data_IF_272144054038
#
_entry.id   IF_272144054038
#
_cell.length_a   1.000
_cell.length_b   1.000
_cell.length_c   1.000
_cell.angle_alpha   90.00
_cell.angle_beta   90.00
_cell.angle_gamma   90.00
#
_symmetry.space_group_name_H-M   'P 1'
#
loop_
_entity.id
_entity.type
_entity.pdbx_description
1 polymer ?
#
# COMPACT_ATOMS: atom_id res chain seq x y z
N UNK A 1 41.43 -20.59 17.42
CA UNK A 1 40.22 -20.19 18.15
C UNK A 1 39.69 -18.91 16.57
N UNK A 2 38.67 -19.98 16.48
CA UNK A 2 37.87 -19.31 15.92
C UNK A 2 36.73 -18.36 16.01
N UNK A 3 37.09 -17.15 15.65
CA UNK A 3 35.76 -16.42 15.60
C UNK A 3 34.62 -16.91 15.07
N UNK A 4 33.61 -17.13 16.72
CA UNK A 4 32.03 -17.17 16.05
C UNK A 4 31.55 -16.12 15.63
N UNK A 5 31.47 -16.12 14.38
CA UNK A 5 30.61 -14.66 13.59
C UNK A 5 29.25 -14.92 14.21
N UNK A 6 29.15 -13.97 15.39
CA UNK A 6 27.40 -13.82 15.72
C UNK A 6 26.53 -13.63 14.57
N UNK A 7 25.95 -14.60 14.12
CA UNK A 7 25.09 -14.22 13.38
C UNK A 7 24.12 -13.86 14.06
N UNK A 8 23.83 -12.21 13.60
CA UNK A 8 22.89 -11.24 13.83
C UNK A 8 21.64 -11.36 13.27
N UNK A 9 20.60 -13.00 14.22
CA UNK A 9 19.17 -13.02 13.17
C UNK A 9 18.48 -11.60 13.32
N UNK A 10 17.97 -11.17 11.90
CA UNK A 10 17.26 -10.30 11.86
C UNK A 10 16.13 -10.35 12.75
N UNK A 11 15.51 -9.51 13.26
CA UNK A 11 14.02 -9.87 14.23
C UNK A 11 12.80 -9.96 13.12
N UNK A 12 12.47 -11.62 13.48
CA UNK A 12 11.37 -11.48 12.29
C UNK A 12 10.43 -10.46 12.03
N UNK A 13 9.83 -9.70 10.89
CA UNK A 13 9.09 -8.62 11.03
C UNK A 13 7.72 -8.98 11.88
N UNK A 14 7.08 -8.27 12.75
CA UNK A 14 6.03 -8.21 13.30
C UNK A 14 4.62 -7.65 12.98
N UNK A 15 3.32 -7.66 12.95
CA UNK A 15 2.05 -7.08 12.79
C UNK A 15 1.87 -7.07 14.15
N UNK A 16 2.09 -5.92 15.14
CA UNK A 16 1.19 -5.86 16.39
C UNK A 16 -0.26 -5.84 15.99
N UNK A 17 -0.79 -6.37 17.25
CA UNK A 17 -2.47 -6.34 17.37
C UNK A 17 -2.42 -5.69 18.96
N UNK A 18 -3.39 -4.91 19.29
CA UNK A 18 -3.85 -4.38 20.06
C UNK A 18 -5.39 -3.95 20.15
N UNK A 19 -6.02 -4.11 21.66
CA UNK A 19 -7.06 -3.72 21.68
C UNK A 19 -7.47 -2.75 22.97
N UNK A 20 -8.24 -1.46 23.06
CA UNK A 20 -8.35 -0.61 23.87
C UNK A 20 -9.87 -1.18 24.42
N UNK A 21 -10.66 -2.56 24.32
CA UNK A 21 -12.06 -2.55 24.85
C UNK A 21 -11.26 -4.10 25.69
N UNK A 22 -11.29 -4.30 26.81
CA UNK A 22 -11.24 -5.42 27.56
C UNK A 22 -12.18 -6.83 27.09
N UNK A 23 -13.31 -5.99 26.46
CA UNK A 23 -14.31 -7.50 25.75
C UNK A 23 -13.87 -8.07 24.55
N UNK A 24 -13.08 -7.41 23.92
CA UNK A 24 -12.51 -7.43 22.58
C UNK A 24 -11.59 -8.59 22.69
N UNK A 25 -11.08 -9.64 21.97
CA UNK A 25 -10.27 -10.55 21.84
C UNK A 25 -9.42 -10.52 20.78
N UNK A 26 -8.34 -10.31 20.60
CA UNK A 26 -7.46 -9.52 19.51
C UNK A 26 -7.07 -11.35 19.16
N UNK A 27 -7.20 -12.36 19.61
CA UNK A 27 -6.71 -13.87 19.64
C UNK A 27 -8.51 -14.23 18.65
N UNK A 28 -9.32 -13.57 19.02
CA UNK A 28 -10.16 -14.03 17.70
C UNK A 28 -9.82 -13.16 16.40
N UNK A 29 -8.89 -11.65 16.05
CA UNK A 29 -9.23 -11.41 15.21
C UNK A 29 -7.98 -12.42 13.88
N UNK A 30 -7.13 -12.48 15.12
CA UNK A 30 -6.06 -13.18 14.68
C UNK A 30 -6.36 -14.35 14.01
N UNK A 31 -7.49 -15.36 14.63
CA UNK A 31 -8.01 -16.77 14.07
C UNK A 31 -8.61 -16.09 12.53
N UNK A 32 -9.23 -15.17 12.15
CA UNK A 32 -9.61 -14.86 11.12
C UNK A 32 -8.92 -14.59 10.59
N UNK A 33 -7.95 -13.58 10.43
CA UNK A 33 -6.98 -13.19 9.64
C UNK A 33 -6.06 -14.61 8.71
N UNK A 34 -5.64 -15.38 9.98
CA UNK A 34 -5.11 -16.79 9.80
C UNK A 34 -6.12 -17.37 9.20
N UNK A 35 -7.41 -17.39 8.76
CA UNK A 35 -8.32 -18.22 8.05
C UNK A 35 -8.48 -19.70 8.94
N UNK A 36 -8.36 -19.57 10.46
CA UNK A 36 -8.08 -20.43 11.27
C UNK A 36 -9.58 -20.83 12.64
N UNK A 37 -9.81 -21.96 12.63
CA UNK A 37 -10.78 -21.89 14.08
C UNK A 37 -10.13 -22.25 15.18
N UNK A 38 -8.70 -22.59 14.87
CA UNK A 38 -8.18 -22.65 16.27
C UNK A 38 -6.28 -22.30 16.05
N UNK A 39 -6.50 -21.08 17.15
CA UNK A 39 -4.79 -20.18 16.99
C UNK A 39 -3.57 -21.88 17.17
N UNK A 40 -2.71 -21.36 15.95
CA UNK A 40 -1.31 -21.91 16.19
C UNK A 40 -0.80 -21.84 17.66
N UNK A 41 0.07 -22.67 17.79
CA UNK A 41 1.26 -22.46 19.01
C UNK A 41 1.46 -21.56 18.86
N UNK A 42 2.09 -20.54 19.82
CA UNK A 42 2.60 -18.98 19.73
C UNK A 42 4.51 -19.90 19.51
N UNK A 43 4.88 -19.07 18.79
CA UNK A 43 6.31 -18.95 18.51
C UNK A 43 7.29 -18.78 19.76
N UNK A 44 6.36 -17.34 20.24
CA UNK A 44 7.09 -16.99 21.87
C UNK A 44 6.10 -16.48 22.55
N UNK A 45 5.83 -16.29 23.17
CA UNK A 45 5.23 -15.94 24.94
C UNK A 45 6.35 -15.02 26.01
N UNK A 46 5.59 -14.01 26.19
CA UNK A 46 6.46 -13.26 27.27
C UNK A 46 5.16 -12.61 28.09
N UNK A 47 5.27 -13.14 29.38
CA UNK A 47 3.88 -12.18 29.88
C UNK A 47 2.69 -12.24 29.81
N UNK A 48 2.06 -11.58 29.18
CA UNK A 48 0.66 -11.26 28.71
C UNK A 48 1.15 -11.18 27.07
N UNK A 49 2.37 -11.15 26.61
CA UNK A 49 2.83 -10.60 24.88
C UNK A 49 2.89 -11.94 24.08
N UNK A 50 2.28 -12.13 23.22
CA UNK A 50 1.93 -14.04 22.78
C UNK A 50 2.70 -13.06 20.92
N UNK A 51 3.61 -14.30 20.58
CA UNK A 51 3.59 -14.18 19.10
C UNK A 51 3.26 -15.76 18.30
N UNK A 52 2.12 -15.12 17.39
CA UNK A 52 1.67 -16.23 16.27
C UNK A 52 2.48 -16.06 15.11
N UNK A 53 3.12 -17.41 14.94
CA UNK A 53 3.25 -17.15 13.63
C UNK A 53 2.45 -17.26 12.18
N UNK A 54 2.90 -16.47 11.31
CA UNK A 54 2.31 -16.54 9.87
C UNK A 54 2.83 -16.51 9.00
N UNK A 55 2.65 -17.29 7.25
CA UNK A 55 3.20 -16.73 6.59
C UNK A 55 2.67 -16.61 5.75
N UNK A 56 2.68 -15.79 4.93
CA UNK A 56 1.94 -14.81 3.89
C UNK A 56 2.71 -15.32 2.73
N UNK A 57 1.35 -15.66 1.96
CA UNK A 57 2.13 -16.21 1.00
C UNK A 57 1.03 -15.40 -0.45
N UNK A 58 1.70 -14.96 -1.35
CA UNK A 58 0.74 -13.95 -2.73
C UNK A 58 0.80 -14.49 -3.43
N UNK A 59 0.64 -13.90 -4.32
CA UNK A 59 1.17 -14.41 -6.19
C UNK A 59 2.98 -13.77 -6.39
N UNK A 60 3.15 -12.99 -5.78
CA UNK A 60 4.67 -12.63 -5.85
C UNK A 60 5.63 -13.30 -5.26
N UNK A 61 5.63 -13.15 -3.79
CA UNK A 61 6.21 -13.62 -3.06
C UNK A 61 6.20 -14.77 -1.56
N UNK A 62 6.66 -15.34 -0.82
CA UNK A 62 6.29 -15.80 0.29
C UNK A 62 7.27 -15.20 1.68
N UNK A 63 6.61 -14.74 2.71
CA UNK A 63 6.93 -13.70 4.00
C UNK A 63 7.05 -14.06 5.01
N UNK A 64 7.97 -15.09 6.23
CA UNK A 64 7.47 -15.77 7.42
C UNK A 64 7.57 -14.34 8.00
N UNK A 65 6.03 -14.09 8.81
CA UNK A 65 6.14 -12.63 9.74
C UNK A 65 5.34 -13.38 11.43
N UNK A 66 5.10 -12.32 12.18
CA UNK A 66 4.19 -12.61 13.23
C UNK A 66 3.28 -11.93 13.64
N UNK A 67 2.51 -12.73 14.34
CA UNK A 67 1.24 -11.81 14.86
C UNK A 67 1.36 -11.63 16.39
N UNK A 68 1.75 -10.23 16.89
CA UNK A 68 2.20 -9.97 18.53
C UNK A 68 0.99 -9.37 18.60
N UNK A 69 0.26 -10.17 20.08
CA UNK A 69 -0.80 -9.44 20.68
C UNK A 69 0.01 -8.53 21.77
N UNK A 70 -0.09 -7.51 22.04
CA UNK A 70 0.25 -5.98 23.20
C UNK A 70 -0.89 -6.11 23.65
N UNK A 71 -1.19 -6.27 24.71
CA UNK A 71 -2.35 -5.32 25.61
C UNK A 71 -1.85 -4.27 25.92
N UNK A 72 -1.20 -3.11 25.89
CA UNK A 72 -1.25 -2.22 26.22
C UNK A 72 0.12 -1.47 26.08
N UNK A 73 0.86 -0.25 25.58
CA UNK A 73 2.22 0.21 25.76
C UNK A 73 2.97 -0.19 26.90
N UNK A 74 2.52 -0.34 28.02
CA UNK A 74 3.23 -0.84 29.09
C UNK A 74 3.92 -2.40 28.98
N UNK A 75 3.50 -2.85 27.67
CA UNK A 75 4.28 -4.29 27.65
C UNK A 75 5.02 -4.23 26.42
N UNK A 76 5.67 -2.68 25.87
CA UNK A 76 6.40 -2.45 25.04
C UNK A 76 7.52 -2.63 24.95
N UNK A 77 8.29 -3.82 24.84
CA UNK A 77 9.85 -4.27 24.61
C UNK A 77 10.49 -3.27 23.70
N UNK A 78 12.08 -3.95 23.60
CA UNK A 78 13.00 -3.49 21.96
C UNK A 78 12.55 -4.55 21.26
N UNK A 79 12.33 -5.53 21.35
CA UNK A 79 12.44 -6.55 20.48
C UNK A 79 10.94 -6.11 19.36
N UNK A 80 9.81 -6.09 20.00
CA UNK A 80 8.59 -5.66 19.50
C UNK A 80 8.88 -4.40 18.84
N UNK A 81 9.69 -3.53 19.25
CA UNK A 81 9.66 -2.14 18.97
C UNK A 81 10.56 -2.33 17.50
N UNK A 82 11.54 -3.61 17.49
CA UNK A 82 12.29 -3.31 16.06
C UNK A 82 12.02 -4.15 15.32
N UNK A 83 11.03 -4.91 15.42
CA UNK A 83 10.36 -6.14 14.62
C UNK A 83 8.71 -5.27 13.94
N UNK A 84 8.80 -4.34 14.69
CA UNK A 84 7.14 -4.30 14.16
C UNK A 84 7.09 -3.25 12.58
N UNK A 85 6.30 -3.90 11.78
CA UNK A 85 6.29 -3.22 10.38
C UNK A 85 4.76 -2.72 10.10
N UNK A 86 3.98 -3.45 11.20
CA UNK A 86 2.73 -3.00 11.39
C UNK A 86 1.88 -3.00 12.35
N UNK A 87 0.74 -1.95 12.10
CA UNK A 87 0.00 -2.17 13.78
C UNK A 87 -1.33 -2.14 13.68
N UNK A 88 -1.91 -2.88 14.11
CA UNK A 88 -3.76 -3.08 14.24
C UNK A 88 -4.09 -2.62 15.25
N UNK A 89 -5.15 -1.33 15.61
CA UNK A 89 -5.72 -1.54 16.69
C UNK A 89 -7.14 -1.54 16.71
N UNK A 90 -7.82 -2.35 17.98
CA UNK A 90 -9.05 -2.21 17.75
C UNK A 90 -9.67 -0.98 19.03
N UNK A 91 -10.58 -0.18 18.78
CA UNK A 91 -11.20 0.51 19.65
C UNK A 91 -12.37 0.25 19.56
N UNK A 92 -13.05 0.43 21.14
CA UNK A 92 -14.83 0.65 21.16
C UNK A 92 -15.32 1.86 20.72
N UNK A 93 -16.51 2.03 19.46
CA UNK A 93 -16.96 2.64 18.63
C UNK A 93 -18.28 3.55 19.51
N UNK A 94 -18.32 2.87 20.33
CA UNK A 94 -20.41 2.64 21.15
C UNK A 94 -19.31 3.73 22.10
N UNK A 95 -18.28 3.89 22.81
CA UNK A 95 -17.75 4.73 23.79
C UNK A 95 -17.19 5.71 22.83
N UNK A 96 -17.92 7.09 23.51
CA UNK A 96 -18.00 8.70 23.39
C UNK A 96 -16.25 8.85 22.59
N UNK A 97 -15.33 8.78 23.61
CA UNK A 97 -14.09 8.95 23.74
C UNK A 97 -13.10 7.85 23.66
N UNK A 98 -13.77 7.03 22.58
CA UNK A 98 -12.87 5.70 22.58
C UNK A 98 -11.61 6.00 21.36
N UNK A 99 -11.62 6.81 20.58
CA UNK A 99 -10.50 7.43 20.42
C UNK A 99 -8.98 7.19 21.50
N UNK A 100 -9.45 8.00 22.13
CA UNK A 100 -8.50 8.91 23.41
C UNK A 100 -7.82 7.04 23.89
N UNK A 101 -8.34 6.68 23.72
CA UNK A 101 -7.55 4.91 24.75
C UNK A 101 -6.59 4.40 23.28
N UNK A 102 -6.76 5.08 22.15
CA UNK A 102 -5.44 4.75 21.08
C UNK A 102 -4.67 6.01 21.17
N UNK A 103 -4.75 7.05 22.03
CA UNK A 103 -3.37 8.18 22.13
C UNK A 103 -2.45 7.49 22.38
N UNK A 104 -2.19 6.94 23.35
CA UNK A 104 -1.04 6.38 23.86
C UNK A 104 0.07 5.58 22.83
N UNK A 105 -0.13 4.90 22.11
CA UNK A 105 0.02 4.11 20.79
C UNK A 105 0.98 5.53 19.79
N UNK A 106 0.16 6.83 19.57
CA UNK A 106 0.92 7.38 18.95
C UNK A 106 2.15 7.79 18.77
N UNK A 107 2.61 8.29 19.88
CA UNK A 107 4.09 8.54 20.38
C UNK A 107 5.05 7.61 19.65
N UNK A 108 4.74 6.51 19.57
CA UNK A 108 5.29 5.20 19.33
C UNK A 108 5.33 4.83 18.30
N UNK A 109 3.96 5.13 17.34
CA UNK A 109 4.25 4.19 15.91
C UNK A 109 4.37 6.19 15.39
N UNK A 110 4.52 6.91 15.63
CA UNK A 110 5.43 8.24 15.20
C UNK A 110 7.05 8.08 15.32
N UNK A 111 7.66 7.43 16.34
CA UNK A 111 8.63 6.93 16.24
C UNK A 111 9.30 6.24 15.55
N UNK A 112 8.46 4.71 15.38
CA UNK A 112 8.49 3.44 14.68
C UNK A 112 8.20 3.08 13.17
N UNK A 113 7.33 4.47 12.78
CA UNK A 113 6.73 4.76 11.32
C UNK A 113 6.79 3.07 10.54
N UNK A 114 5.35 2.34 10.98
CA UNK A 114 5.23 1.74 10.53
C UNK A 114 4.54 1.37 9.38
N UNK A 115 4.42 0.47 8.37
CA UNK A 115 4.12 1.04 6.80
C UNK A 115 2.39 0.98 6.48
N UNK A 116 2.12 -0.06 7.32
CA UNK A 116 0.33 -0.83 8.01
C UNK A 116 -0.06 -0.11 8.96
N UNK A 117 -0.84 0.80 8.94
CA UNK A 117 -1.81 1.03 10.10
C UNK A 117 -3.51 1.09 10.38
N UNK A 118 -4.09 0.47 10.77
CA UNK A 118 -5.11 -0.25 10.94
C UNK A 118 -5.81 0.18 12.10
N UNK A 119 -6.89 1.27 12.04
CA UNK A 119 -7.80 1.10 13.13
C UNK A 119 -8.61 0.50 13.33
N UNK A 120 -9.37 -0.51 13.77
CA UNK A 120 -10.55 -1.52 13.58
C UNK A 120 -11.78 -1.36 14.89
N UNK A 121 -12.81 -1.31 13.81
CA UNK A 121 -14.28 -1.02 15.29
C UNK A 121 -14.71 -2.15 14.76
N UNK A 122 -15.74 -3.03 15.60
CA UNK A 122 -17.22 -4.15 14.78
C UNK A 122 -17.81 -3.10 13.67
N UNK A 123 -18.31 -1.48 14.34
CA UNK A 123 -18.95 -0.89 13.55
C UNK A 123 -18.71 0.88 14.02
N UNK A 124 -18.92 2.04 13.22
CA UNK A 124 -18.65 3.25 13.68
C UNK A 124 -20.45 3.56 14.61
N UNK A 125 -19.96 4.12 15.76
CA UNK A 125 -21.08 4.22 16.13
C UNK A 125 -21.72 5.84 15.97
N UNK A 126 -22.87 6.58 16.24
CA UNK A 126 -23.54 7.97 15.91
C UNK A 126 -23.11 8.36 17.58
N UNK A 127 -23.49 7.23 18.27
CA UNK A 127 -24.09 6.91 20.03
C UNK A 127 -22.44 7.34 20.72
N UNK A 128 -21.42 7.00 19.97
CA UNK A 128 -20.19 7.16 20.50
C UNK A 128 -19.27 7.90 19.43
N UNK A 129 -18.31 6.88 18.62
CA UNK A 129 -17.69 7.34 17.91
C UNK A 129 -18.59 7.43 16.22
N UNK A 130 -18.45 8.55 15.73
CA UNK A 130 -19.33 8.44 14.51
C UNK A 130 -18.24 8.27 13.24
N UNK A 131 -18.99 8.22 12.27
CA UNK A 131 -18.19 7.50 10.66
C UNK A 131 -16.81 8.52 10.81
N UNK A 132 -17.86 9.85 11.00
CA UNK A 132 -16.84 10.68 10.67
C UNK A 132 -15.45 11.01 11.41
N UNK A 133 -15.83 11.40 12.43
CA UNK A 133 -14.96 11.30 13.77
C UNK A 133 -13.65 10.58 13.81
N UNK A 134 -14.16 9.40 13.29
CA UNK A 134 -13.26 8.18 12.93
C UNK A 134 -12.34 8.24 11.85
N UNK A 135 -12.81 8.77 10.76
CA UNK A 135 -12.24 9.19 9.42
C UNK A 135 -11.36 10.32 9.65
N UNK A 136 -11.61 11.05 10.23
CA UNK A 136 -10.88 12.17 10.46
C UNK A 136 -9.51 12.08 11.74
N UNK A 137 -9.97 10.96 12.36
CA UNK A 137 -8.95 10.57 13.34
C UNK A 137 -7.79 9.93 12.35
N UNK A 138 -8.17 9.11 11.61
CA UNK A 138 -7.14 8.31 10.86
C UNK A 138 -6.68 9.39 9.85
N UNK A 139 -7.15 10.16 8.90
CA UNK A 139 -6.15 10.75 8.23
C UNK A 139 -5.36 11.80 9.00
N UNK A 140 -5.70 12.35 10.13
CA UNK A 140 -4.61 12.72 11.07
C UNK A 140 -3.52 11.95 11.55
N UNK A 141 -3.51 10.91 11.69
CA UNK A 141 -2.56 9.78 11.82
C UNK A 141 -2.22 8.85 11.13
N UNK A 142 -2.67 8.67 9.78
CA UNK A 142 -2.10 7.92 8.79
C UNK A 142 -2.64 6.60 8.67
N UNK A 143 -3.79 6.35 9.83
CA UNK A 143 -4.72 4.87 9.81
C UNK A 143 -5.46 4.86 9.02
N UNK A 144 -6.11 3.54 8.56
CA UNK A 144 -6.81 3.25 7.50
C UNK A 144 -8.18 2.57 8.58
N UNK A 145 -9.14 2.97 8.67
CA UNK A 145 -10.40 2.49 9.55
C UNK A 145 -10.97 2.36 8.40
N UNK A 146 -11.33 0.27 9.52
CA UNK A 146 -11.58 -1.00 9.51
C UNK A 146 -12.66 -1.42 10.02
N UNK A 147 -14.06 -1.79 9.54
CA UNK A 147 -15.43 -1.88 10.44
C UNK A 147 -14.87 -3.13 10.11
N UNK A 148 -14.96 -4.36 10.96
CA UNK A 148 -14.94 -5.27 11.01
C UNK A 148 -16.18 -5.82 10.75
N UNK A 149 -17.53 -5.39 10.90
CA UNK A 149 -19.12 -5.88 10.91
C UNK A 149 -19.77 -4.67 10.02
N UNK A 150 -19.27 -4.19 9.29
CA UNK A 150 -20.03 -2.62 8.59
C UNK A 150 -21.64 -2.99 8.53
N UNK A 151 -22.59 -1.74 9.49
CA UNK A 151 -24.33 -1.77 8.82
C UNK A 151 -24.07 -1.69 7.37
N UNK A 152 -23.44 -0.60 6.96
CA UNK A 152 -23.51 -0.77 5.19
C UNK A 152 -22.44 -1.75 4.29
N UNK A 153 -22.77 -2.27 3.65
CA UNK A 153 -22.03 -2.75 2.63
C UNK A 153 -21.79 -2.55 1.62
N UNK A 154 -20.57 -2.39 0.06
CA UNK A 154 -20.56 -1.50 -0.27
C UNK A 154 -21.88 -2.50 -1.60
N UNK A 155 -21.97 -1.85 -2.67
CA UNK A 155 -22.92 -2.31 -3.45
C UNK A 155 -22.38 -3.16 -4.45
N UNK A 156 -22.89 -4.60 -4.28
CA UNK A 156 -21.98 -5.54 -4.74
C UNK A 156 -22.40 -5.26 -6.91
N UNK A 157 -23.51 -4.59 -7.20
CA UNK A 157 -23.06 -4.42 -8.70
C UNK A 157 -22.15 -3.36 -8.85
N UNK A 158 -21.51 -2.75 -8.10
CA UNK A 158 -20.14 -1.67 -8.73
C UNK A 158 -19.43 -2.34 -9.37
N UNK A 159 -18.94 -2.00 -10.06
CA UNK A 159 -17.42 -2.68 -10.98
C UNK A 159 -16.07 -3.12 -10.11
N UNK A 160 -16.27 -2.00 -8.95
CA UNK A 160 -15.25 -2.85 -8.07
C UNK A 160 -15.27 -2.03 -6.78
N UNK A 161 -16.61 -3.40 -5.70
CA UNK A 161 -17.08 -3.22 -4.66
C UNK A 161 -15.52 -3.15 -3.46
N UNK A 162 -15.98 -2.38 -2.60
CA UNK A 162 -14.85 -1.87 -1.94
C UNK A 162 -15.04 -3.14 -0.48
N UNK A 163 -13.58 -3.67 -0.55
CA UNK A 163 -13.50 -4.97 0.43
C UNK A 163 -13.77 -4.33 1.49
N UNK A 164 -14.70 -4.72 2.74
CA UNK A 164 -14.69 -4.59 4.38
C UNK A 164 -14.10 -5.84 5.17
N UNK A 165 -14.39 -5.24 6.64
CA UNK A 165 -13.54 -6.11 7.84
C UNK A 165 -12.55 -6.67 7.53
N UNK A 166 -12.39 -8.14 7.76
CA UNK A 166 -11.09 -8.84 7.65
C UNK A 166 -10.42 -8.97 6.67
N UNK A 167 -11.39 -9.18 5.46
CA UNK A 167 -10.82 -9.55 3.95
C UNK A 167 -9.86 -8.27 3.59
N UNK A 168 -10.44 -6.64 3.96
CA UNK A 168 -9.43 -5.37 3.82
C UNK A 168 -8.15 -5.51 4.83
N UNK A 169 -8.57 -5.79 5.77
CA UNK A 169 -7.10 -5.96 6.28
C UNK A 169 -5.91 -6.77 6.03
N UNK A 170 -6.76 -8.33 5.63
CA UNK A 170 -5.82 -9.09 4.61
C UNK A 170 -5.25 -8.28 3.50
N UNK A 171 -6.05 -8.33 2.76
CA UNK A 171 -5.73 -7.35 1.24
C UNK A 171 -4.35 -5.87 1.78
N UNK A 172 -4.79 -5.25 2.95
CA UNK A 172 -3.79 -4.28 3.45
C UNK A 172 -2.46 -5.04 3.69
N UNK A 173 -2.36 -5.76 4.54
CA UNK A 173 -1.35 -6.80 4.69
C UNK A 173 -0.26 -7.59 3.67
N UNK A 174 -1.27 -7.87 2.72
CA UNK A 174 -0.31 -8.41 1.45
C UNK A 174 -0.04 -7.77 0.87
N UNK A 175 -0.61 -6.47 0.74
CA UNK A 175 -0.09 -5.37 -0.48
C UNK A 175 1.21 -4.96 0.13
N UNK A 176 1.71 -5.11 1.24
CA UNK A 176 2.78 -4.74 2.30
C UNK A 176 4.08 -5.67 1.55
N UNK A 177 5.42 -4.79 1.78
CA UNK A 177 6.83 -5.65 1.31
C UNK A 177 6.90 -6.25 2.69
N UNK A 178 7.47 -7.27 3.34
CA UNK A 178 8.00 -7.02 4.15
C UNK A 178 9.24 -7.29 4.36
N UNK A 179 10.36 -7.24 5.34
CA UNK A 179 11.66 -7.66 5.26
C UNK A 179 11.95 -9.01 4.92
N UNK A 180 10.85 -9.85 5.52
CA UNK A 180 11.19 -11.52 5.41
C UNK A 180 10.62 -11.75 3.46
N UNK A 181 10.54 -10.74 3.17
CA UNK A 181 10.11 -11.47 1.62
C UNK A 181 11.21 -11.99 0.75
N UNK A 182 10.85 -13.33 0.35
CA UNK A 182 10.97 -14.31 -0.18
C UNK A 182 10.30 -14.45 -1.83
N UNK A 183 11.20 -13.94 -2.82
CA UNK A 183 10.40 -13.79 -4.69
C UNK A 183 10.15 -15.20 -4.63
N UNK A 184 8.68 -15.05 -5.11
CA UNK A 184 8.49 -16.66 -6.10
C UNK A 184 9.27 -17.23 -7.48
N UNK A 185 10.33 -17.83 -7.27
CA UNK A 185 10.69 -18.48 -8.66
C UNK A 185 9.86 -19.49 -9.44
N UNK A 186 9.68 -18.47 -10.22
CA UNK A 186 8.63 -19.05 -11.84
C UNK A 186 8.76 -18.61 -12.74
N UNK A 187 8.58 -19.09 -13.94
CA UNK A 187 8.15 -18.54 -14.94
C UNK A 187 7.26 -17.14 -15.23
N UNK A 188 6.35 -17.15 -14.33
CA UNK A 188 5.52 -16.05 -14.55
C UNK A 188 5.98 -14.49 -13.72
N UNK A 189 7.18 -14.64 -13.29
CA UNK A 189 7.58 -13.61 -12.46
C UNK A 189 8.97 -12.65 -13.23
N UNK A 190 9.01 -13.31 -14.83
CA UNK A 190 10.25 -12.42 -15.62
C UNK A 190 9.29 -11.00 -15.93
N UNK A 191 7.78 -11.25 -15.63
CA UNK A 191 7.31 -9.66 -16.11
C UNK A 191 7.64 -8.33 -14.50
N UNK A 192 7.32 -8.97 -13.60
CA UNK A 192 7.43 -7.72 -12.00
C UNK A 192 8.95 -7.77 -11.74
N UNK A 193 9.30 -7.50 -12.65
CA UNK A 193 10.94 -6.84 -12.50
C UNK A 193 10.63 -5.77 -11.20
N UNK A 194 9.98 -4.53 -11.33
CA UNK A 194 9.94 -4.08 -10.36
C UNK A 194 9.69 -4.60 -9.20
N UNK A 195 8.59 -5.03 -8.45
CA UNK A 195 8.29 -5.46 -7.16
C UNK A 195 9.34 -6.44 -6.85
N UNK A 196 9.98 -7.51 -7.80
CA UNK A 196 11.47 -7.95 -7.24
C UNK A 196 13.01 -6.77 -6.88
N UNK A 197 12.60 -5.76 -7.61
CA UNK A 197 13.44 -5.01 -7.17
C UNK A 197 12.65 -3.58 -6.01
N UNK A 198 12.30 -3.54 -5.57
CA UNK A 198 11.63 -3.25 -4.39
C UNK A 198 11.47 -3.78 -3.26
N UNK A 199 11.61 -5.33 -3.25
CA UNK A 199 11.97 -6.50 -2.40
C UNK A 199 13.79 -6.33 -1.94
N UNK A 200 13.99 -6.13 -3.71
CA UNK A 200 15.63 -6.36 -3.28
C UNK A 200 16.04 -4.94 -2.31
N UNK A 201 15.69 -4.34 -2.57
CA UNK A 201 15.83 -2.63 -2.25
C UNK A 201 15.76 -2.81 -0.88
N UNK A 202 15.03 -3.63 -0.10
CA UNK A 202 14.56 -3.64 1.33
C UNK A 202 16.03 -4.49 2.11
N UNK A 203 16.33 -5.92 1.60
CA UNK A 203 17.39 -6.39 1.83
C UNK A 203 18.60 -5.80 1.71
N UNK A 204 19.03 -4.71 1.05
CA UNK A 204 20.09 -4.45 0.79
C UNK A 204 20.56 -2.94 1.23
N UNK A 205 19.55 -2.07 1.86
CA UNK A 205 19.58 -1.53 2.96
C UNK A 205 19.80 -1.42 4.81
N UNK A 206 21.14 -1.40 4.91
CA UNK A 206 21.82 -1.28 6.38
C UNK A 206 21.22 -0.03 6.17
N UNK A 207 20.33 0.09 7.83
CA UNK A 207 20.48 1.61 8.46
C UNK A 207 21.51 2.53 8.12
N UNK A 208 21.50 4.09 7.49
CA UNK A 208 22.61 4.94 7.33
C UNK A 208 22.34 5.45 8.62
N UNK A 209 23.86 5.47 8.99
CA UNK A 209 24.14 5.89 10.84
C UNK A 209 24.15 7.24 10.12
N UNK A 210 23.38 8.54 10.87
CA UNK A 210 23.80 10.13 11.37
C UNK A 210 25.23 9.99 11.45
N UNK A 211 25.89 10.68 10.33
CA UNK A 211 27.19 11.37 10.55
C UNK A 211 27.70 11.82 9.01
N UNK A 212 27.31 12.72 8.80
CA UNK A 212 28.20 14.06 7.99
C UNK A 212 27.90 14.79 7.39
N UNK A 213 28.64 16.07 7.77
CA UNK A 213 27.62 18.09 6.97
C UNK A 213 27.86 17.73 5.64
N UNK A 214 26.96 18.47 4.44
CA UNK A 214 27.79 19.43 3.74
C UNK A 214 26.90 20.10 2.85
N UNK A 215 26.37 21.38 3.71
CA UNK A 215 26.85 22.99 2.76
C UNK A 215 26.45 22.94 1.28
N UNK A 216 25.13 23.75 1.19
CA UNK A 216 25.05 24.27 -0.25
C UNK A 216 24.23 24.88 -0.17
N UNK A 217 23.71 26.20 -0.32
CA UNK A 217 22.82 27.82 -0.07
C UNK A 217 22.02 27.25 -1.48
N UNK A 218 20.99 28.55 -1.55
CA UNK A 218 20.00 28.50 -2.76
C UNK A 218 20.43 29.80 -3.67
N UNK A 219 19.97 29.03 -4.81
CA UNK A 219 19.86 30.57 -6.05
C UNK A 219 18.65 30.19 -6.74
N UNK A 220 18.01 32.02 -6.53
CA UNK A 220 17.26 32.54 -7.00
C UNK A 220 16.81 32.14 -8.49
N UNK A 221 15.71 31.93 -8.81
CA UNK A 221 14.86 32.66 -9.98
C UNK A 221 15.76 32.31 -11.20
N UNK A 222 14.57 32.35 -12.33
CA UNK A 222 13.69 33.26 -13.35
C UNK A 222 12.87 32.13 -14.26
N UNK A 223 11.43 32.71 -14.09
CA UNK A 223 10.10 32.42 -15.09
C UNK A 223 10.82 33.22 -16.32
N UNK A 224 10.58 31.98 -17.60
CA UNK A 224 10.71 32.36 -18.57
C UNK A 224 9.36 31.95 -19.18
N UNK A 225 7.99 33.34 -19.69
CA UNK A 225 7.25 32.84 -19.86
C UNK A 225 7.51 32.93 -21.67
N UNK A 226 7.01 31.55 -22.33
CA UNK A 226 6.69 31.75 -23.63
C UNK A 226 5.28 31.80 -24.38
N UNK A 227 5.61 32.80 -25.16
CA UNK A 227 3.94 32.97 -25.52
C UNK A 227 3.38 32.04 -26.87
N UNK A 228 2.42 31.48 -26.91
CA UNK A 228 1.92 30.92 -27.58
C UNK A 228 1.47 31.45 -29.43
N UNK A 229 2.44 30.50 -30.40
CA UNK A 229 1.32 31.27 -31.76
C UNK A 229 0.46 30.34 -31.83
N UNK A 230 -0.80 31.56 -32.68
CA UNK A 230 -2.29 31.36 -32.83
C UNK A 230 -1.54 30.41 -34.21
N UNK A 231 -2.16 29.17 -34.22
CA UNK A 231 -2.12 28.50 -35.92
C UNK A 231 -3.89 28.03 -35.57
N UNK A 232 -4.39 28.78 -36.89
CA UNK A 232 -5.57 28.92 -37.79
C UNK A 232 -5.83 27.80 -37.49
N UNK A 233 -7.54 27.30 -37.63
CA UNK A 233 -8.67 26.54 -37.93
C UNK A 233 -8.41 26.28 -39.23
N UNK A 234 -7.83 24.65 -39.92
CA UNK A 234 -8.74 24.33 -40.58
C UNK A 234 -9.97 23.58 -40.77
N UNK A 235 -10.70 23.66 -41.06
CA UNK A 235 -11.61 22.33 -41.12
C UNK A 235 -11.60 21.98 -42.40
N UNK A 236 -11.34 20.64 -42.04
CA UNK A 236 -11.72 19.63 -43.03
C UNK A 236 -12.04 18.16 -42.57
N UNK A 237 -13.56 17.87 -43.03
CA UNK A 237 -14.16 16.75 -43.01
C UNK A 237 -14.07 15.19 -43.15
N UNK A 238 -14.68 14.43 -42.67
CA UNK A 238 -14.33 13.05 -42.58
C UNK A 238 -13.31 12.14 -42.44
N UNK A 239 -13.60 11.00 -41.87
CA UNK A 239 -14.81 9.68 -41.50
C UNK A 239 -14.40 9.72 -40.13
N UNK A 240 -15.69 8.59 -39.40
CA UNK A 240 -15.03 8.19 -38.16
C UNK A 240 -14.14 6.73 -38.05
N UNK A 241 -13.35 6.78 -37.86
CA UNK A 241 -12.43 5.46 -37.02
C UNK A 241 -10.67 6.38 -36.81
N UNK A 242 -10.92 6.19 -35.43
CA UNK A 242 -9.30 5.66 -34.89
C UNK A 242 -8.30 6.84 -34.74
N UNK A 243 -8.58 7.91 -34.27
CA UNK A 243 -7.44 8.91 -34.51
C UNK A 243 -6.48 8.41 -33.30
N UNK A 244 -5.58 7.75 -33.17
CA UNK A 244 -4.68 7.70 -32.05
C UNK A 244 -3.87 9.15 -32.00
N UNK A 245 -4.01 9.67 -30.92
CA UNK A 245 -3.32 10.66 -30.94
C UNK A 245 -1.77 10.39 -30.71
N UNK A 246 -0.47 10.34 -31.74
CA UNK A 246 0.41 10.13 -31.85
C UNK A 246 1.38 10.28 -30.62
N UNK A 247 1.46 11.25 -30.05
CA UNK A 247 1.42 12.09 -28.51
C UNK A 247 1.18 10.64 -27.44
N UNK A 248 0.33 10.30 -27.08
CA UNK A 248 -0.05 9.08 -26.08
C UNK A 248 0.44 7.88 -26.43
N UNK A 249 0.89 7.08 -27.79
CA UNK A 249 1.38 6.52 -27.82
C UNK A 249 2.93 6.54 -27.57
N UNK A 250 3.73 7.70 -27.58
CA UNK A 250 5.48 7.95 -27.43
C UNK A 250 5.08 8.09 -26.01
N UNK A 251 4.01 8.48 -25.13
CA UNK A 251 3.98 9.15 -23.97
C UNK A 251 4.29 7.19 -23.33
N UNK A 252 3.32 6.50 -23.94
CA UNK A 252 3.16 5.33 -23.79
C UNK A 252 4.18 4.02 -23.89
N UNK A 253 5.15 4.23 -24.79
CA UNK A 253 6.43 3.94 -24.94
C UNK A 253 7.26 4.59 -23.95
N UNK A 254 7.13 5.57 -23.76
CA UNK A 254 8.51 5.81 -22.52
C UNK A 254 8.22 5.47 -21.28
N UNK A 255 6.77 4.79 -20.71
CA UNK A 255 6.33 4.40 -19.61
C UNK A 255 6.99 2.91 -19.36
N UNK A 256 6.38 2.36 -21.00
CA UNK A 256 7.62 0.97 -20.79
C UNK A 256 8.79 0.85 -20.86
N UNK A 257 10.07 1.68 -21.55
CA UNK A 257 11.00 1.80 -21.63
C UNK A 257 11.67 2.28 -19.60
N UNK A 258 10.85 3.10 -19.26
CA UNK A 258 10.71 3.54 -17.73
C UNK A 258 11.20 2.48 -16.85
N UNK A 259 9.95 1.08 -17.36
CA UNK A 259 9.88 0.37 -16.30
C UNK A 259 10.95 -1.03 -16.94
N UNK A 260 11.30 -1.04 -18.31
CA UNK A 260 12.04 -2.57 -18.43
C UNK A 260 13.56 -1.90 -18.17
N UNK A 261 13.97 -0.44 -17.90
CA UNK A 261 15.07 0.19 -17.45
C UNK A 261 15.64 -0.45 -15.89
N UNK A 262 17.28 -0.03 -15.73
CA UNK A 262 17.55 -0.46 -14.44
C UNK A 262 17.16 0.51 -13.52
N UNK A 263 16.63 -0.36 -12.50
CA UNK A 263 15.77 0.21 -11.42
C UNK A 263 16.71 1.14 -10.24
N UNK A 264 17.13 2.54 -10.87
CA UNK A 264 17.00 3.75 -9.97
C UNK A 264 16.47 4.68 -9.47
N UNK A 265 16.34 5.40 -8.56
CA UNK A 265 15.50 6.21 -7.98
C UNK A 265 14.67 7.05 -8.99
N UNK A 266 15.83 7.69 -9.70
CA UNK A 266 16.01 8.33 -10.60
C UNK A 266 14.53 8.27 -12.05
N UNK A 267 14.81 6.70 -12.06
CA UNK A 267 14.05 6.30 -13.40
C UNK A 267 12.20 5.83 -12.85
N UNK A 268 12.23 5.74 -11.74
CA UNK A 268 11.06 5.93 -10.32
C UNK A 268 9.89 7.35 -10.59
N UNK A 269 10.93 8.43 -10.45
CA UNK A 269 10.31 9.99 -9.77
C UNK A 269 10.38 10.26 -11.77
N UNK A 270 10.78 9.69 -12.58
CA UNK A 270 10.39 9.97 -13.78
C UNK A 270 8.88 8.91 -14.12
N UNK A 271 9.03 7.76 -13.89
CA UNK A 271 7.69 7.21 -14.01
C UNK A 271 6.65 8.12 -13.56
N UNK A 272 6.70 8.15 -12.29
CA UNK A 272 5.71 9.28 -11.31
C UNK A 272 4.99 10.47 -12.47
N UNK A 273 6.55 11.60 -12.72
CA UNK A 273 6.22 12.65 -13.20
C UNK A 273 5.43 12.33 -14.52
N UNK A 274 5.89 11.24 -14.81
CA UNK A 274 5.06 10.67 -16.94
C UNK A 274 3.82 10.53 -16.49
N UNK A 275 3.39 9.39 -15.16
CA UNK A 275 2.04 9.52 -14.71
C UNK A 275 1.24 10.54 -14.46
N UNK A 276 1.51 11.65 -14.27
CA UNK A 276 1.31 12.83 -13.73
C UNK A 276 0.81 13.60 -14.99
N UNK A 277 1.73 13.75 -15.63
CA UNK A 277 1.16 14.38 -17.63
C UNK A 277 0.14 13.97 -17.93
N UNK A 278 0.00 12.90 -17.84
CA UNK A 278 -0.95 11.66 -18.62
C UNK A 278 -2.30 11.52 -17.79
N UNK A 279 -2.05 11.61 -16.63
CA UNK A 279 -3.56 11.78 -15.93
C UNK A 279 -3.66 13.78 -16.44
N UNK A 280 -3.23 14.71 -16.45
CA UNK A 280 -3.91 16.25 -16.59
C UNK A 280 -3.94 16.21 -17.45
N UNK A 281 -3.23 15.53 -18.90
CA UNK A 281 -4.17 15.31 -20.26
C UNK A 281 -5.36 14.35 -20.35
N UNK A 282 -5.19 13.50 -19.55
CA UNK A 282 -6.91 12.85 -19.78
C UNK A 282 -8.47 13.80 -19.12
N UNK A 283 -7.40 14.95 -17.88
CA UNK A 283 -8.51 15.65 -17.85
C UNK A 283 -9.17 16.59 -18.33
N UNK A 284 -8.21 17.09 -19.17
CA UNK A 284 -8.48 17.80 -20.58
C UNK A 284 -9.55 17.30 -21.90
N UNK A 285 -9.21 15.99 -21.88
CA UNK A 285 -10.40 15.28 -22.67
C UNK A 285 -11.71 14.82 -22.20
N UNK A 286 -12.67 15.10 -23.31
CA UNK A 286 -13.73 14.87 -23.18
C UNK A 286 -14.47 13.10 -22.66
N UNK A 287 -15.71 13.30 -22.28
CA UNK A 287 -15.72 11.90 -21.33
C UNK A 287 -15.14 11.04 -21.88
N UNK A 288 -16.06 10.76 -23.50
CA UNK A 288 -15.87 9.20 -23.90
C UNK A 288 -14.00 8.85 -24.54
N UNK A 289 -13.64 10.21 -24.67
CA UNK A 289 -12.25 9.79 -25.18
C UNK A 289 -11.09 9.96 -24.13
N UNK A 290 -11.71 10.30 -22.71
CA UNK A 290 -11.20 10.15 -21.41
C UNK A 290 -10.83 9.05 -21.01
N UNK A 291 -12.16 7.80 -21.27
CA UNK A 291 -12.30 6.52 -20.82
C UNK A 291 -11.25 5.99 -21.96
N UNK A 292 -11.25 5.91 -23.52
CA UNK A 292 -10.41 5.19 -24.40
C UNK A 292 -8.92 5.66 -23.74
N UNK A 293 -8.36 6.62 -23.44
CA UNK A 293 -7.08 7.05 -22.95
C UNK A 293 -7.06 6.48 -21.53
N UNK A 294 -7.47 6.86 -20.98
CA UNK A 294 -7.57 5.80 -19.14
C UNK A 294 -6.98 4.29 -19.47
N UNK A 295 -7.66 3.74 -20.17
CA UNK A 295 -7.91 2.18 -20.69
C UNK A 295 -6.80 2.01 -21.34
N UNK A 296 -6.04 2.91 -22.38
CA UNK A 296 -4.56 2.47 -23.11
C UNK A 296 -3.70 2.98 -21.61
N UNK A 297 -3.42 3.57 -20.99
CA UNK A 297 -2.90 4.43 -20.09
C UNK A 297 -2.98 3.10 -18.77
N UNK A 298 -3.91 2.57 -18.68
CA UNK A 298 -4.02 1.28 -17.61
C UNK A 298 -3.83 0.15 -18.25
N UNK A 299 -3.88 0.09 -19.40
CA UNK A 299 -3.16 -1.24 -20.07
C UNK A 299 -1.42 -1.02 -20.37
N UNK A 300 -1.27 -0.12 -20.35
CA UNK A 300 0.86 0.35 -20.47
C UNK A 300 1.12 0.41 -19.37
N UNK A 301 0.64 0.58 -18.38
CA UNK A 301 1.13 0.79 -17.35
C UNK A 301 0.92 -1.17 -16.35
N UNK A 302 0.36 -1.55 -16.36
CA UNK A 302 -0.30 -3.37 -16.35
C UNK A 302 0.83 -3.87 -16.83
N UNK A 303 1.34 -3.55 -18.39
CA UNK A 303 2.25 -4.09 -18.75
C UNK A 303 3.83 -3.59 -18.23
N UNK A 304 3.53 -2.52 -18.91
CA UNK A 304 4.69 -1.85 -17.95
C UNK A 304 5.59 -2.42 -16.16
N UNK A 305 4.50 -2.52 -15.31
CA UNK A 305 4.88 -3.19 -14.16
C UNK A 305 4.94 -4.72 -14.29
N UNK A 306 4.29 -5.35 -15.42
CA UNK A 306 4.96 -6.73 -16.31
C UNK A 306 3.79 -7.79 -15.72
N UNK A 307 2.67 -6.98 -16.08
CA UNK A 307 1.52 -7.91 -15.60
C UNK A 307 1.62 -8.37 -17.27
N UNK A 308 0.78 -9.95 -17.36
CA UNK A 308 0.58 -10.09 -18.67
C UNK A 308 -0.29 -9.94 -19.90
N UNK A 309 0.23 -9.64 -21.58
CA UNK A 309 -1.22 -9.57 -22.24
C UNK A 309 -2.77 -10.05 -22.10
N UNK A 310 -2.27 -11.42 -21.26
CA UNK A 310 -3.24 -12.62 -21.11
C UNK A 310 -4.53 -12.03 -20.70
N UNK A 311 -3.84 -11.52 -19.30
CA UNK A 311 -4.27 -11.17 -17.89
C UNK A 311 -5.63 -9.29 -18.24
N UNK A 312 -5.48 -9.07 -19.26
CA UNK A 312 -6.18 -7.68 -20.01
C UNK A 312 -7.14 -7.92 -21.41
N UNK A 313 -6.01 -8.91 -22.24
CA UNK A 313 -7.13 -9.39 -23.35
C UNK A 313 -8.74 -9.79 -23.10
N UNK A 314 -9.40 -9.01 -23.33
CA UNK A 314 -10.91 -9.27 -23.04
C UNK A 314 -11.47 -8.23 -21.97
N UNK A 315 -11.24 -7.58 -21.64
CA UNK A 315 -11.23 -6.82 -20.44
C UNK A 315 -11.93 -5.26 -21.03
N UNK A 316 -11.74 -5.36 -22.54
CA UNK A 316 -12.56 -4.14 -23.37
C UNK A 316 -13.54 -3.82 -23.27
N UNK A 317 -14.22 -2.74 -23.04
CA UNK A 317 -15.54 -2.33 -22.73
C UNK A 317 -16.48 -2.10 -24.28
N UNK A 318 -16.39 -3.14 -24.88
CA UNK A 318 -17.33 -3.35 -26.24
C UNK A 318 -18.79 -3.60 -25.91
N UNK A 319 -19.35 -2.37 -26.26
CA UNK A 319 -20.20 -2.04 -26.19
C UNK A 319 -20.78 -2.85 -27.37
N UNK A 320 -21.48 -4.08 -27.33
CA UNK A 320 -22.15 -5.01 -28.33
C UNK A 320 -23.34 -3.98 -28.55
N UNK A 321 -23.61 -3.09 -28.73
CA UNK A 321 -25.12 -2.64 -29.60
C UNK A 321 -25.70 -3.93 -30.33
#
# INVERSE_FOLDING_TARGET
>A
MSAEEDIVVEPMPCILVSSSDPTFKEEELIKQILGTSTLPEPSKQEDTVIWYPWTISNKYYTADVTLCVVPSTFQMCSEVAQSMQAFIVYFNSAVKDGLNSVSPWLPIVEDLAPEVLILACDHVSDDGVSRQEAQQWCLSHAFELVELSPQDLPDEDDDFPESTGVKRIIQALNANVWASAEMKDGEHNQGFGLLSSLVASRHNNPRPSQDTQSSGSPAEIVEEIIEEPRTVRSESSAVPGQVVDPMTDMDIQELANLTAGDADVENFERLFTKLKEMKDKASSLPHEQRKVHAEKVAKAFWMAIGGDQDEIDGLSSGEES
#
